data_IF_631481955770
#
_entry.id   IF_631481955770
#
_cell.length_a   1.000
_cell.length_b   1.000
_cell.length_c   1.000
_cell.angle_alpha   90.00
_cell.angle_beta   90.00
_cell.angle_gamma   90.00
#
_symmetry.space_group_name_H-M   'P 1'
#
loop_
_entity.id
_entity.type
_entity.pdbx_description
1 polymer ?
#
# COMPACT_ATOMS: atom_id res chain seq x y z
N UNK A 1 -65.57 19.41 41.50
CA UNK A 1 -65.00 20.65 41.52
C UNK A 1 -63.35 20.17 42.01
N UNK A 2 -62.22 19.46 41.28
CA UNK A 2 -61.28 19.32 42.16
C UNK A 2 -59.95 19.40 41.31
N UNK A 3 -59.41 20.85 40.71
CA UNK A 3 -58.70 20.32 39.68
C UNK A 3 -57.48 22.09 39.64
N UNK A 4 -57.24 22.39 41.22
CA UNK A 4 -56.04 23.04 41.20
C UNK A 4 -54.61 22.48 41.59
N UNK A 5 -54.95 21.11 42.26
CA UNK A 5 -53.43 20.89 42.74
C UNK A 5 -53.01 19.97 41.96
N UNK A 6 -53.28 19.57 41.25
CA UNK A 6 -52.38 18.40 40.12
C UNK A 6 -51.44 19.58 39.21
N UNK A 7 -52.05 20.56 38.74
CA UNK A 7 -51.34 22.03 38.00
C UNK A 7 -50.24 22.48 38.83
N UNK A 8 -50.32 22.96 40.08
CA UNK A 8 -49.16 23.30 40.97
C UNK A 8 -48.40 22.31 40.94
N UNK A 9 -48.61 20.84 41.38
CA UNK A 9 -47.39 20.39 41.58
C UNK A 9 -46.58 19.85 40.36
N UNK A 10 -47.10 19.76 39.09
CA UNK A 10 -46.69 19.57 37.47
C UNK A 10 -45.99 20.70 37.15
N UNK A 11 -46.22 21.86 37.97
CA UNK A 11 -45.26 22.72 37.37
C UNK A 11 -43.93 23.01 38.56
N UNK A 12 -44.36 22.23 39.86
CA UNK A 12 -43.27 22.10 40.23
C UNK A 12 -41.85 21.24 39.74
N UNK A 13 -42.50 20.21 39.55
CA UNK A 13 -41.98 19.21 38.75
C UNK A 13 -40.87 19.57 37.01
N UNK A 14 -41.62 20.15 36.79
CA UNK A 14 -40.94 20.54 35.29
C UNK A 14 -39.96 21.56 35.61
N UNK A 15 -40.10 22.30 36.78
CA UNK A 15 -39.04 23.67 37.40
C UNK A 15 -38.25 22.93 37.60
N UNK A 16 -38.45 21.74 38.27
CA UNK A 16 -36.89 20.58 39.23
C UNK A 16 -36.52 20.07 37.90
N UNK A 17 -36.94 19.41 36.76
CA UNK A 17 -36.49 18.72 35.69
C UNK A 17 -35.81 19.61 34.88
N UNK A 18 -36.28 21.50 34.63
CA UNK A 18 -35.38 22.06 34.27
C UNK A 18 -34.53 22.35 34.51
N UNK A 19 -33.93 22.17 35.78
CA UNK A 19 -32.77 22.60 36.55
C UNK A 19 -31.77 21.65 36.63
N UNK A 20 -32.81 20.12 36.91
CA UNK A 20 -31.46 19.21 36.56
C UNK A 20 -31.06 19.21 35.48
N UNK A 21 -31.76 19.37 34.22
CA UNK A 21 -31.58 19.56 32.54
C UNK A 21 -30.65 20.43 32.67
N UNK A 22 -30.56 21.76 33.04
CA UNK A 22 -29.78 22.98 32.91
C UNK A 22 -28.05 22.14 33.62
N UNK A 23 -27.82 21.41 34.86
CA UNK A 23 -26.92 21.01 35.52
C UNK A 23 -26.32 20.09 34.98
N UNK A 24 -27.12 19.03 34.20
CA UNK A 24 -26.59 18.08 33.19
C UNK A 24 -25.90 18.31 32.30
N UNK A 25 -26.43 19.83 30.91
CA UNK A 25 -26.46 20.28 30.31
C UNK A 25 -24.42 20.92 30.68
N UNK A 26 -25.27 21.93 31.74
CA UNK A 26 -23.42 22.57 32.09
C UNK A 26 -22.64 21.05 32.32
N UNK A 27 -22.57 19.89 32.96
CA UNK A 27 -21.85 19.05 33.30
C UNK A 27 -21.20 17.98 31.60
N UNK A 28 -22.28 18.17 30.44
CA UNK A 28 -21.76 17.70 29.79
C UNK A 28 -20.75 18.64 28.65
N UNK A 29 -21.18 19.88 28.49
CA UNK A 29 -20.47 21.09 28.52
C UNK A 29 -19.37 20.82 28.71
N UNK A 30 -18.37 20.93 29.59
CA UNK A 30 -17.57 20.59 30.78
C UNK A 30 -16.60 19.43 30.47
N UNK A 31 -16.89 18.39 30.03
CA UNK A 31 -16.85 17.04 29.55
C UNK A 31 -16.40 17.63 27.66
N UNK A 32 -17.23 18.13 27.02
CA UNK A 32 -16.48 18.32 25.56
C UNK A 32 -15.54 19.09 25.51
N UNK A 33 -15.28 20.26 26.46
CA UNK A 33 -14.22 20.94 26.31
C UNK A 33 -12.84 20.29 26.91
N UNK A 34 -13.01 19.09 27.76
CA UNK A 34 -12.04 18.29 28.39
C UNK A 34 -11.82 17.25 27.13
N UNK A 35 -12.68 16.92 26.58
CA UNK A 35 -12.11 15.96 25.24
C UNK A 35 -11.80 16.84 24.01
N UNK A 36 -12.22 18.01 23.83
CA UNK A 36 -11.60 18.97 22.97
C UNK A 36 -9.87 19.13 23.25
N UNK A 37 -9.65 19.62 24.72
CA UNK A 37 -8.40 19.92 25.09
C UNK A 37 -7.53 18.69 25.30
N UNK A 38 -8.24 16.91 25.22
CA UNK A 38 -7.40 16.06 25.36
C UNK A 38 -6.55 15.65 23.84
N UNK A 39 -7.67 15.93 22.95
CA UNK A 39 -7.76 15.77 21.55
C UNK A 39 -6.05 16.51 21.09
N UNK A 40 -6.41 18.01 21.24
CA UNK A 40 -5.69 18.74 20.91
C UNK A 40 -3.93 18.02 21.44
N UNK A 41 -4.38 17.80 22.57
CA UNK A 41 -2.72 17.37 23.34
C UNK A 41 -2.66 15.95 22.70
N UNK A 42 -3.56 14.96 22.18
CA UNK A 42 -3.15 14.35 21.82
C UNK A 42 -2.34 14.80 19.85
N UNK A 43 -2.97 15.47 19.31
CA UNK A 43 -2.21 15.88 18.36
C UNK A 43 -0.79 16.18 18.35
N UNK A 44 -0.58 16.88 19.34
CA UNK A 44 0.77 17.75 19.85
C UNK A 44 1.56 16.65 20.15
N UNK A 45 1.09 15.52 20.84
CA UNK A 45 2.16 14.27 21.50
C UNK A 45 2.13 13.19 19.97
N UNK A 46 1.31 13.44 18.87
CA UNK A 46 1.94 12.57 17.82
C UNK A 46 2.08 13.62 16.99
N UNK A 47 2.28 14.75 16.78
CA UNK A 47 3.37 15.73 16.42
C UNK A 47 5.20 15.65 16.81
N UNK A 48 5.06 15.40 18.03
CA UNK A 48 6.66 15.35 18.99
C UNK A 48 6.75 14.04 18.30
N UNK A 49 5.53 13.10 18.16
CA UNK A 49 6.48 11.59 17.99
C UNK A 49 7.21 11.15 16.70
N UNK A 50 6.39 12.21 16.05
CA UNK A 50 7.01 12.27 14.25
C UNK A 50 8.19 12.71 13.93
N UNK A 51 7.85 13.98 14.57
CA UNK A 51 9.35 14.79 14.73
C UNK A 51 10.76 13.43 15.31
N UNK A 52 10.75 13.15 16.41
CA UNK A 52 11.99 12.07 16.86
C UNK A 52 11.94 11.05 16.29
N UNK A 53 10.76 10.31 15.44
CA UNK A 53 10.82 9.19 14.54
C UNK A 53 11.33 9.49 13.32
N UNK A 54 11.45 10.25 12.46
CA UNK A 54 11.94 11.13 11.29
C UNK A 54 13.30 11.57 11.43
N UNK A 55 14.12 11.90 12.70
CA UNK A 55 15.72 11.94 13.32
C UNK A 55 16.15 10.57 13.56
N UNK A 56 15.48 10.01 14.45
CA UNK A 56 15.37 8.78 14.14
C UNK A 56 16.11 7.69 13.01
N UNK A 57 14.82 7.57 12.26
CA UNK A 57 15.15 7.35 10.75
C UNK A 57 16.16 7.82 10.29
N UNK A 58 16.64 8.99 10.18
CA UNK A 58 17.55 9.78 9.36
C UNK A 58 18.74 9.44 9.75
N UNK A 59 19.23 9.05 11.50
CA UNK A 59 20.09 8.42 11.96
C UNK A 59 20.47 6.81 11.71
N UNK A 60 19.24 6.21 11.48
CA UNK A 60 19.74 5.04 11.02
C UNK A 60 20.22 4.52 9.76
N UNK A 61 19.89 5.82 8.41
CA UNK A 61 19.92 5.50 7.15
C UNK A 61 20.91 5.76 6.97
N UNK A 62 21.56 6.86 8.37
CA UNK A 62 23.27 7.79 7.96
C UNK A 62 24.37 6.15 8.92
N UNK A 63 23.68 5.55 9.82
CA UNK A 63 24.19 4.08 9.82
C UNK A 63 25.16 3.04 8.84
N UNK A 64 23.94 2.95 7.61
CA UNK A 64 24.17 1.89 6.74
C UNK A 64 25.69 2.05 5.84
N UNK A 65 26.03 3.45 5.67
CA UNK A 65 27.48 3.41 4.98
C UNK A 65 26.82 3.34 3.35
N UNK A 66 27.34 2.74 2.51
CA UNK A 66 26.99 3.07 1.02
C UNK A 66 25.85 1.70 0.55
N UNK A 67 25.91 1.03 1.53
CA UNK A 67 24.74 -0.41 1.13
C UNK A 67 23.35 0.11 2.25
N UNK A 68 22.45 0.91 1.22
CA UNK A 68 21.39 0.23 2.18
C UNK A 68 20.80 -0.80 2.34
N UNK A 69 20.01 -0.98 3.58
CA UNK A 69 19.50 -2.08 4.08
C UNK A 69 17.97 -2.35 3.37
N UNK A 70 18.30 -3.00 2.78
CA UNK A 70 16.97 -3.12 1.96
C UNK A 70 15.72 -4.01 2.24
N UNK A 71 15.90 -4.99 3.72
CA UNK A 71 14.98 -5.75 3.71
C UNK A 71 14.06 -4.56 4.84
N UNK A 72 14.81 -3.79 5.57
CA UNK A 72 14.05 -2.28 6.26
C UNK A 72 13.37 -1.62 5.26
N UNK A 73 14.11 -1.20 4.51
CA UNK A 73 13.53 -0.27 3.40
C UNK A 73 12.08 -0.85 2.36
N UNK A 74 12.15 -2.20 2.24
CA UNK A 74 11.00 -3.10 1.78
C UNK A 74 9.59 -2.90 2.72
N UNK A 75 10.30 -3.06 4.20
CA UNK A 75 9.28 -3.39 5.71
C UNK A 75 8.37 -2.05 5.25
N UNK A 76 6.83 -2.83 5.40
CA UNK A 76 5.43 -1.79 4.90
C UNK A 76 5.61 -1.55 6.67
N UNK A 77 6.21 -0.96 7.23
CA UNK A 77 5.61 -0.73 9.01
C UNK A 77 5.93 0.54 8.64
N UNK A 78 4.10 1.25 8.70
CA UNK A 78 3.67 2.26 8.96
C UNK A 78 4.18 3.13 10.13
N UNK A 79 4.93 3.04 10.77
CA UNK A 79 5.41 3.99 11.74
C UNK A 79 6.88 4.72 11.42
N UNK A 80 6.93 4.14 10.26
CA UNK A 80 8.43 4.88 9.69
C UNK A 80 7.88 6.02 9.18
N UNK A 81 9.02 7.03 9.10
CA UNK A 81 9.30 8.52 8.58
C UNK A 81 8.75 8.27 7.25
N UNK A 82 8.74 9.46 6.34
CA UNK A 82 8.35 9.37 4.63
C UNK A 82 9.71 9.21 4.48
N UNK A 83 11.37 9.59 5.17
CA UNK A 83 12.60 9.14 4.59
C UNK A 83 12.87 8.09 4.49
N UNK A 84 12.22 6.95 5.20
CA UNK A 84 12.56 5.74 4.49
C UNK A 84 11.91 5.16 3.24
N UNK A 85 10.31 5.93 2.99
CA UNK A 85 9.81 5.98 1.95
C UNK A 85 10.20 6.06 0.38
N UNK A 86 11.03 7.44 0.85
CA UNK A 86 11.56 8.58 -0.42
C UNK A 86 13.29 7.63 -0.89
N UNK A 87 13.97 7.05 0.39
CA UNK A 87 15.15 6.32 0.07
C UNK A 87 15.30 4.86 -0.49
N UNK A 88 13.53 4.42 -0.52
CA UNK A 88 13.45 2.76 -0.85
C UNK A 88 12.70 3.41 -2.19
N UNK A 89 11.63 4.26 -2.73
CA UNK A 89 11.87 4.87 -3.93
C UNK A 89 12.82 5.56 -5.06
N UNK A 90 13.47 6.11 -4.47
CA UNK A 90 14.80 6.86 -5.47
C UNK A 90 15.45 5.12 -5.86
N UNK A 91 15.81 4.44 -4.70
CA UNK A 91 17.08 3.49 -4.36
C UNK A 91 16.26 2.25 -5.88
N UNK A 92 14.88 2.12 -5.89
CA UNK A 92 14.44 1.26 -6.80
C UNK A 92 14.17 1.55 -8.02
N UNK A 93 14.17 3.29 -8.11
CA UNK A 93 14.40 3.89 -9.66
C UNK A 93 15.68 3.71 -10.31
N UNK A 94 16.53 3.47 -9.41
CA UNK A 94 17.75 3.70 -10.11
C UNK A 94 18.12 2.09 -10.67
N UNK A 95 17.42 1.59 -10.28
CA UNK A 95 17.44 -0.26 -10.54
C UNK A 95 15.99 -0.70 -11.54
N UNK A 96 15.30 0.69 -12.20
CA UNK A 96 14.15 0.39 -13.14
C UNK A 96 13.04 -0.27 -12.71
N UNK A 97 13.31 0.03 -10.90
CA UNK A 97 11.93 -0.33 -10.04
C UNK A 97 11.14 0.69 -9.64
N UNK A 98 10.15 0.33 -9.20
CA UNK A 98 8.77 1.18 -8.11
C UNK A 98 9.24 0.59 -6.65
N UNK A 99 7.86 1.10 -5.87
CA UNK A 99 7.74 0.91 -5.05
C UNK A 99 6.18 1.53 -4.90
N UNK A 100 5.27 0.78 -3.79
CA UNK A 100 3.89 1.00 -3.64
C UNK A 100 3.48 0.78 -2.60
N UNK A 101 2.05 0.71 -2.11
CA UNK A 101 1.10 0.08 -1.34
C UNK A 101 1.59 -1.45 -0.39
N UNK A 102 1.20 -1.54 0.38
CA UNK A 102 1.76 -2.83 1.65
C UNK A 102 1.11 -4.14 1.25
N UNK A 103 1.78 -5.19 0.66
CA UNK A 103 1.08 -6.45 0.66
C UNK A 103 0.65 -6.68 2.02
N UNK A 104 -0.42 -7.30 2.07
CA UNK A 104 -1.05 -7.36 3.41
C UNK A 104 -0.71 -8.75 3.79
N UNK A 105 -0.57 -9.75 3.24
CA UNK A 105 -0.65 -11.08 2.63
C UNK A 105 1.38 -11.16 3.64
N UNK A 106 2.11 -10.18 3.38
CA UNK A 106 3.41 -10.20 3.71
C UNK A 106 3.78 -9.07 4.62
N UNK A 107 2.97 -7.96 4.87
CA UNK A 107 3.59 -6.76 5.31
C UNK A 107 4.73 -5.92 4.70
N UNK A 108 4.98 -6.22 3.75
CA UNK A 108 5.95 -5.90 2.82
C UNK A 108 5.57 -4.74 1.72
N UNK A 109 6.41 -3.62 1.35
CA UNK A 109 6.08 -2.95 0.58
C UNK A 109 5.95 -3.65 -0.53
N UNK A 110 5.20 -2.84 -1.77
CA UNK A 110 4.69 -4.12 -3.29
C UNK A 110 5.52 -3.06 -3.86
N UNK A 111 7.07 -4.34 -4.09
CA UNK A 111 7.75 -3.86 -5.47
C UNK A 111 7.16 -4.01 -6.81
N UNK A 112 7.24 -2.78 -7.53
CA UNK A 112 6.78 -3.05 -9.19
C UNK A 112 7.86 -2.83 -10.13
N UNK A 113 7.23 -3.20 -11.49
CA UNK A 113 7.98 -3.00 -12.94
C UNK A 113 6.92 -2.69 -13.83
N UNK A 114 7.25 -2.21 -14.78
CA UNK A 114 6.46 -1.42 -16.10
C UNK A 114 7.83 -1.34 -16.96
N UNK A 115 7.17 -1.44 -18.37
CA UNK A 115 8.06 -1.25 -19.51
C UNK A 115 7.67 -0.11 -20.42
N UNK A 116 8.62 0.93 -20.13
CA UNK A 116 8.05 1.69 -21.01
C UNK A 116 8.06 1.67 -22.53
N UNK A 117 8.68 0.69 -22.98
CA UNK A 117 9.58 0.74 -24.28
C UNK A 117 9.74 -0.82 -24.49
N UNK A 118 9.66 -1.31 -25.73
CA UNK A 118 9.97 -2.36 -25.88
C UNK A 118 12.07 -2.72 -26.38
N UNK A 119 12.56 -1.98 -25.84
CA UNK A 119 14.22 -2.21 -26.10
C UNK A 119 14.93 -3.19 -25.08
N UNK A 120 15.84 -3.13 -25.64
CA UNK A 120 16.65 -4.29 -24.91
C UNK A 120 17.35 -4.04 -24.00
N UNK A 121 17.58 -2.27 -24.05
CA UNK A 121 18.66 -1.68 -22.63
C UNK A 121 17.58 -2.01 -21.44
N UNK A 122 16.34 -1.09 -21.98
CA UNK A 122 15.45 -1.11 -20.79
C UNK A 122 15.15 -3.40 -20.27
N UNK A 123 14.54 -3.95 -21.11
CA UNK A 123 14.94 -5.00 -20.66
C UNK A 123 16.02 -5.17 -19.79
N UNK A 124 17.38 -5.26 -20.28
CA UNK A 124 18.73 -5.51 -19.35
C UNK A 124 18.74 -4.86 -17.97
N UNK A 125 18.30 -3.68 -18.58
CA UNK A 125 18.27 -2.62 -16.95
C UNK A 125 17.08 -4.00 -15.84
N UNK A 126 15.94 -3.48 -16.07
CA UNK A 126 14.69 -4.25 -15.07
C UNK A 126 15.19 -5.85 -14.83
N UNK A 127 16.07 -6.38 -15.90
CA UNK A 127 16.68 -8.13 -15.66
C UNK A 127 17.41 -7.53 -14.37
N UNK A 128 18.36 -7.24 -14.45
CA UNK A 128 19.74 -6.77 -13.54
C UNK A 128 18.94 -6.49 -12.04
N UNK A 129 17.46 -5.13 -11.88
CA UNK A 129 17.23 -4.32 -11.05
C UNK A 129 15.87 -5.88 -10.19
N UNK A 130 15.69 -6.41 -11.31
CA UNK A 130 14.41 -7.63 -10.38
C UNK A 130 15.81 -8.66 -9.88
N UNK A 131 16.48 -9.27 -10.68
CA UNK A 131 17.75 -9.98 -9.95
C UNK A 131 18.62 -9.39 -8.76
N UNK A 132 18.02 -8.12 -8.59
CA UNK A 132 19.28 -7.44 -7.29
C UNK A 132 18.09 -7.95 -6.02
N UNK A 133 17.06 -7.06 -6.42
CA UNK A 133 16.11 -6.87 -5.43
C UNK A 133 15.25 -8.38 -4.40
N UNK A 134 15.23 -9.05 -5.66
CA UNK A 134 14.23 -10.65 -5.70
C UNK A 134 15.05 -11.21 -4.41
N UNK A 135 15.75 -11.28 -3.77
CA UNK A 135 16.55 -11.99 -2.33
C UNK A 135 15.71 -11.64 -1.51
N UNK A 136 15.47 -9.85 -1.72
CA UNK A 136 14.83 -9.18 0.05
C UNK A 136 13.46 -9.04 -0.48
N UNK A 137 12.97 -9.43 -1.28
CA UNK A 137 11.70 -9.57 -1.35
C UNK A 137 10.66 -11.20 -0.59
N UNK A 138 9.89 -10.52 0.55
CA UNK A 138 9.47 -11.31 1.14
C UNK A 138 7.95 -12.61 0.46
N UNK A 139 8.63 -14.32 0.56
CA UNK A 139 7.83 -14.88 -0.09
C UNK A 139 6.38 -14.68 0.55
N UNK A 140 5.31 -14.94 -0.01
CA UNK A 140 3.90 -15.51 0.40
C UNK A 140 3.48 -16.53 1.12
N UNK A 141 2.80 -16.96 1.70
CA UNK A 141 2.51 -18.18 2.09
C UNK A 141 2.71 -19.62 1.47
N UNK A 142 2.75 -19.65 0.11
CA UNK A 142 2.82 -20.41 -1.16
C UNK A 142 4.43 -20.79 -1.33
N UNK A 143 5.43 -20.03 -1.09
CA UNK A 143 7.03 -19.63 -0.82
C UNK A 143 7.37 -18.93 -2.12
N UNK A 144 6.35 -18.31 -2.84
CA UNK A 144 6.77 -17.26 -4.17
C UNK A 144 7.02 -16.16 -3.34
N UNK A 145 7.68 -15.53 -4.36
CA UNK A 145 8.23 -14.30 -4.61
C UNK A 145 7.52 -13.50 -5.72
N UNK A 146 7.15 -12.22 -5.26
CA UNK A 146 5.67 -11.87 -6.05
C UNK A 146 6.79 -9.79 -6.59
N UNK A 147 6.36 -10.00 -7.75
CA UNK A 147 6.56 -8.74 -8.33
C UNK A 147 6.03 -7.78 -9.34
N UNK A 148 5.05 -7.18 -8.80
CA UNK A 148 3.72 -6.56 -9.22
C UNK A 148 4.34 -5.64 -10.84
N UNK A 149 3.41 -6.19 -11.52
CA UNK A 149 3.63 -5.46 -13.17
C UNK A 149 2.60 -4.55 -13.58
N UNK A 150 3.43 -2.93 -13.57
CA UNK A 150 2.62 -2.04 -14.17
C UNK A 150 2.82 -2.24 -15.57
N UNK A 151 1.27 -1.99 -16.24
CA UNK A 151 0.55 -2.40 -17.60
C UNK A 151 -0.03 -1.33 -17.80
N UNK A 152 -1.05 -1.01 -18.92
CA UNK A 152 -1.20 -0.16 -19.96
C UNK A 152 -3.04 -0.32 -19.35
N UNK A 153 -3.33 -1.87 -19.72
CA UNK A 153 -4.80 -2.42 -19.12
C UNK A 153 -5.07 -2.75 -18.14
N UNK A 154 -4.01 -1.97 -16.90
CA UNK A 154 -4.66 -2.29 -15.34
C UNK A 154 -5.86 -2.42 -14.54
N UNK A 155 -6.51 -1.65 -15.14
CA UNK A 155 -7.99 -1.43 -15.43
C UNK A 155 -8.91 -2.73 -15.37
N UNK A 156 -8.36 -3.61 -15.98
CA UNK A 156 -9.02 -4.99 -16.45
C UNK A 156 -8.46 -6.20 -16.01
N UNK A 157 -6.83 -6.28 -15.40
CA UNK A 157 -6.12 -7.34 -14.76
C UNK A 157 -5.15 -6.85 -13.97
N UNK A 158 -4.79 -8.03 -12.96
CA UNK A 158 -3.50 -7.34 -12.57
C UNK A 158 -2.39 -8.54 -12.91
N UNK A 159 -1.26 -7.78 -13.29
CA UNK A 159 -0.42 -8.89 -13.50
C UNK A 159 0.73 -8.30 -12.32
N UNK A 160 1.48 -9.79 -11.95
CA UNK A 160 2.47 -10.48 -11.30
C UNK A 160 3.70 -11.77 -11.94
N UNK A 161 5.00 -11.15 -11.61
CA UNK A 161 5.92 -11.87 -11.94
C UNK A 161 6.31 -12.84 -10.42
N UNK A 162 5.85 -14.18 -10.63
CA UNK A 162 6.02 -15.29 -9.53
C UNK A 162 7.23 -15.54 -9.76
N UNK A 163 8.17 -15.92 -8.40
CA UNK A 163 9.46 -16.71 -8.77
C UNK A 163 9.08 -17.50 -7.04
N UNK A 164 9.08 -19.32 -7.43
CA UNK A 164 9.44 -19.53 -6.53
C UNK A 164 10.80 -20.04 -5.63
N UNK A 165 10.47 -20.07 -3.93
CA UNK A 165 11.70 -19.44 -3.30
C UNK A 165 12.67 -20.82 -3.52
N UNK A 166 11.85 -22.13 -3.55
CA UNK A 166 12.56 -23.54 -3.70
C UNK A 166 13.52 -23.95 -4.92
N UNK A 167 12.23 -23.75 -5.97
CA UNK A 167 12.57 -24.04 -7.42
C UNK A 167 13.43 -23.13 -8.46
N UNK A 168 12.97 -22.00 -8.03
CA UNK A 168 13.53 -21.02 -8.52
C UNK A 168 12.76 -20.73 -9.96
N UNK A 169 11.35 -21.50 -9.90
CA UNK A 169 10.54 -21.87 -11.17
C UNK A 169 10.32 -20.18 -11.41
N UNK A 170 10.23 -19.56 -12.49
CA UNK A 170 9.58 -18.27 -12.43
C UNK A 170 7.98 -18.75 -13.51
N UNK A 171 6.84 -17.50 -12.85
CA UNK A 171 5.62 -17.28 -14.10
C UNK A 171 5.25 -16.19 -13.76
N UNK A 172 4.54 -15.68 -14.78
CA UNK A 172 3.87 -14.76 -15.03
C UNK A 172 2.51 -15.45 -14.96
N UNK A 173 1.49 -14.57 -13.75
CA UNK A 173 0.30 -14.77 -12.96
C UNK A 173 -0.68 -13.35 -13.10
N UNK A 174 -1.58 -13.84 -13.78
CA UNK A 174 -2.60 -12.77 -14.26
C UNK A 174 -4.10 -13.32 -13.41
N UNK A 175 -4.28 -12.11 -12.58
CA UNK A 175 -5.33 -12.08 -12.27
C UNK A 175 -6.79 -11.27 -12.31
N UNK A 176 -7.96 -11.37 -12.29
CA UNK A 176 -9.12 -10.48 -12.71
C UNK A 176 -9.82 -10.50 -11.01
N UNK A 177 -9.84 -9.60 -10.93
CA UNK A 177 -11.14 -9.07 -9.58
C UNK A 177 -10.14 -9.98 -8.25
N UNK A 178 -8.98 -9.85 -8.33
CA UNK A 178 -8.05 -10.54 -7.17
C UNK A 178 -8.17 -12.38 -7.40
N UNK A 179 -8.61 -13.16 -8.21
CA UNK A 179 -8.21 -14.19 -8.79
C UNK A 179 -7.99 -14.68 -9.95
N UNK A 180 -6.60 -15.86 -9.09
CA UNK A 180 -6.07 -16.18 -10.41
C UNK A 180 -6.68 -16.86 -11.74
N UNK A 181 -6.61 -16.26 -12.94
CA UNK A 181 -7.06 -16.71 -14.02
C UNK A 181 -6.04 -17.48 -14.86
N UNK A 182 -4.82 -17.06 -15.00
CA UNK A 182 -3.97 -17.78 -15.61
C UNK A 182 -2.73 -17.78 -14.85
N UNK A 183 -1.53 -18.83 -15.68
CA UNK A 183 0.01 -19.09 -14.76
C UNK A 183 0.56 -19.50 -16.03
N UNK A 184 1.43 -18.70 -16.60
CA UNK A 184 2.33 -18.97 -17.86
C UNK A 184 3.56 -18.88 -17.34
N UNK A 185 4.48 -20.05 -17.14
CA UNK A 185 5.51 -20.51 -16.83
C UNK A 185 6.58 -20.09 -17.56
N UNK A 186 7.60 -19.79 -17.38
CA UNK A 186 9.18 -19.60 -18.27
C UNK A 186 10.42 -20.46 -17.61
N UNK A 187 11.50 -20.65 -18.47
CA UNK A 187 12.66 -21.06 -18.19
C UNK A 187 13.39 -20.26 -17.56
N UNK A 188 13.34 -19.30 -17.58
CA UNK A 188 13.70 -18.14 -16.09
C UNK A 188 13.45 -16.50 -16.42
N UNK A 189 14.24 -15.76 -15.67
CA UNK A 189 13.76 -14.25 -15.11
C UNK A 189 13.84 -13.42 -16.64
N UNK A 190 14.61 -13.78 -17.30
CA UNK A 190 14.91 -13.00 -18.35
C UNK A 190 13.67 -13.01 -19.82
N UNK A 191 13.12 -14.62 -19.60
CA UNK A 191 12.37 -15.13 -20.84
C UNK A 191 10.98 -14.46 -20.51
N UNK A 192 10.57 -14.17 -18.95
CA UNK A 192 9.44 -14.15 -18.13
C UNK A 192 9.55 -12.09 -18.65
N UNK A 193 10.66 -11.46 -18.01
CA UNK A 193 10.57 -9.99 -18.35
C UNK A 193 10.27 -9.29 -20.14
N UNK A 194 11.14 -10.80 -21.34
CA UNK A 194 10.63 -10.48 -22.47
C UNK A 194 9.68 -10.62 -23.04
N UNK A 195 8.86 -11.74 -22.54
CA UNK A 195 7.27 -12.15 -22.22
C UNK A 195 6.41 -10.55 -22.24
N UNK A 196 6.83 -10.18 -21.02
CA UNK A 196 5.95 -8.60 -20.75
C UNK A 196 6.16 -7.50 -21.51
N UNK A 197 7.40 -7.06 -21.66
CA UNK A 197 8.01 -6.35 -22.17
C UNK A 197 7.15 -6.30 -23.64
N UNK A 198 7.17 -7.47 -24.39
CA UNK A 198 6.71 -7.73 -25.89
C UNK A 198 5.12 -7.76 -25.65
N UNK A 199 4.26 -7.91 -25.02
CA UNK A 199 3.04 -7.71 -24.49
C UNK A 199 2.37 -7.14 -24.00
N UNK A 200 3.42 -6.16 -22.74
CA UNK A 200 2.53 -5.24 -21.72
C UNK A 200 3.08 -4.12 -21.71
N UNK A 201 3.97 -4.06 -22.51
CA UNK A 201 4.73 -2.39 -22.48
C UNK A 201 3.87 -1.35 -23.18
N UNK A 202 4.23 0.01 -22.54
CA UNK A 202 3.33 1.55 -23.03
C UNK A 202 3.51 1.77 -24.43
N UNK A 203 4.37 0.88 -25.35
CA UNK A 203 4.77 1.24 -26.75
C UNK A 203 4.23 -0.06 -27.37
N UNK A 204 3.61 -1.20 -26.40
CA UNK A 204 2.90 -2.25 -27.23
C UNK A 204 1.96 -1.94 -27.62
N UNK A 205 1.51 -1.81 -29.50
CA UNK A 205 0.82 -1.52 -29.85
C UNK A 205 -0.19 -2.87 -29.89
N UNK A 206 -1.67 -2.29 -29.33
CA UNK A 206 -2.34 -3.90 -29.55
C UNK A 206 -2.56 -4.21 -31.33
N UNK A 207 -2.19 -5.22 -31.18
CA UNK A 207 -2.48 -5.88 -32.85
C UNK A 207 -4.04 -6.15 -32.68
N UNK A 208 -4.74 -5.60 -32.96
CA UNK A 208 -6.19 -5.43 -33.01
C UNK A 208 -6.04 -6.74 -33.47
N UNK A 209 -7.57 -7.55 -32.56
CA UNK A 209 -7.84 -8.44 -32.68
C UNK A 209 -7.76 -8.92 -34.03
N UNK A 210 -7.25 -10.40 -34.39
CA UNK A 210 -7.61 -10.56 -36.31
C UNK A 210 -8.87 -10.99 -36.49
N UNK A 211 -9.43 -9.84 -36.98
CA UNK A 211 -10.78 -10.19 -37.61
C UNK A 211 -10.69 -11.24 -39.35
N UNK A 212 -11.03 -11.99 -38.99
CA UNK A 212 -11.32 -12.76 -40.24
C UNK A 212 -10.12 -13.81 -40.88
N UNK A 213 -10.59 -15.35 -40.36
CA UNK A 213 -10.44 -16.33 -41.54
C UNK A 213 -11.54 -17.48 -41.17
N UNK A 214 -12.94 -17.10 -41.28
CA UNK A 214 -13.68 -17.81 -41.49
C UNK A 214 -14.46 -18.18 -42.92
N UNK A 215 -13.24 -18.78 -43.72
CA UNK A 215 -13.88 -18.95 -45.31
C UNK A 215 -12.40 -20.29 -45.43
N UNK A 216 -13.11 -21.45 -45.28
CA UNK A 216 -13.35 -21.96 -46.25
C UNK A 216 -14.45 -23.28 -45.57
#
# INVERSE_FOLDING_TARGET
MTQPARKKETATQLALLEAELTAARRVTARHRVAVEKAEKRLDAAEDSQADVQYRYDCALVASWGDTPDWLTLLDGDESRSSVMYELACEGLERLGLGTSMINMETGQRVVWLGFCTDSEAELQQKLRGVQFILPFVKAGSHGQREISISQPRRDKFALSLMVDTRTQSVSVLKRVYGREKERTGFPGLEAALRYIRDNHSDTSIEAGTPHALLTS
#
